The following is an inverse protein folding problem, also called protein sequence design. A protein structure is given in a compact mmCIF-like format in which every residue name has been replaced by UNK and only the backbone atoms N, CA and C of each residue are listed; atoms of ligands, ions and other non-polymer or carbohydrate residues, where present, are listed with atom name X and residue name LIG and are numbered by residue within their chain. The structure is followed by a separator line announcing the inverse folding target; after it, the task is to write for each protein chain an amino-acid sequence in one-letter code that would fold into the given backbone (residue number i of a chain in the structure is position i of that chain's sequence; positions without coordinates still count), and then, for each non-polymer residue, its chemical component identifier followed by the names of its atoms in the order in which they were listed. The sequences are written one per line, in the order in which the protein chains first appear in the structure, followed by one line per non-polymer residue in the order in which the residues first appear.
data_IF_436677062403
#
_entry.id   IF_436677062403
#
_cell.length_a   1.000
_cell.length_b   1.000
_cell.length_c   1.000
_cell.angle_alpha   90.00
_cell.angle_beta   90.00
_cell.angle_gamma   90.00
#
_symmetry.space_group_name_H-M   'P 1'
#
loop_
_entity.id
_entity.type
_entity.pdbx_description
1 polymer ?
#
# COMPACT_ATOMS: atom_id res chain seq x y z
N UNK A 1 -66.69 101.39 25.02
CA UNK A 1 -67.21 99.85 24.95
C UNK A 1 -65.84 99.45 26.08
N UNK A 2 -66.47 98.33 26.73
CA UNK A 2 -65.47 97.45 27.39
C UNK A 2 -65.08 96.35 26.87
N UNK A 3 -63.90 95.88 26.51
CA UNK A 3 -63.71 94.08 26.60
C UNK A 3 -62.70 94.08 27.66
N UNK A 4 -62.99 93.32 28.94
CA UNK A 4 -61.56 93.30 29.90
C UNK A 4 -61.19 91.59 29.82
N UNK A 5 -60.03 91.13 29.31
CA UNK A 5 -59.30 89.65 30.10
C UNK A 5 -58.40 89.92 30.14
N UNK A 6 -57.92 89.62 31.32
CA UNK A 6 -56.88 88.55 31.86
C UNK A 6 -56.64 87.60 31.73
N UNK A 7 -55.72 86.54 32.08
CA UNK A 7 -54.48 86.25 31.73
C UNK A 7 -54.21 85.35 31.37
N UNK A 8 -52.49 85.31 30.37
CA UNK A 8 -52.21 83.92 29.74
C UNK A 8 -51.34 83.76 31.28
N UNK A 9 -51.29 83.33 32.33
CA UNK A 9 -50.85 82.39 33.10
C UNK A 9 -50.32 81.03 33.65
N UNK A 10 -51.23 80.23 32.70
CA UNK A 10 -51.03 78.49 32.75
C UNK A 10 -49.45 77.92 32.22
N UNK A 11 -49.61 78.34 30.89
CA UNK A 11 -48.80 77.70 29.90
C UNK A 11 -47.12 77.74 29.97
N UNK A 12 -46.68 77.73 31.09
CA UNK A 12 -45.19 77.97 31.27
C UNK A 12 -45.27 76.33 32.40
N UNK A 13 -45.69 76.74 33.64
CA UNK A 13 -45.24 76.04 34.72
C UNK A 13 -46.35 74.40 34.03
N UNK A 14 -47.31 74.36 33.30
CA UNK A 14 -47.63 73.02 32.44
C UNK A 14 -46.16 72.49 31.92
N UNK A 15 -44.99 73.22 31.32
CA UNK A 15 -44.22 72.28 30.66
C UNK A 15 -43.12 71.76 31.79
N UNK A 16 -42.91 72.80 32.45
CA UNK A 16 -42.08 72.51 33.74
C UNK A 16 -42.44 70.95 34.24
N UNK A 17 -44.12 70.80 34.32
CA UNK A 17 -44.49 69.44 35.49
C UNK A 17 -44.66 68.84 33.86
N UNK A 18 -44.18 68.83 32.80
CA UNK A 18 -44.43 67.96 31.76
C UNK A 18 -43.24 67.63 32.16
N UNK A 19 -42.29 68.11 31.81
CA UNK A 19 -40.88 67.44 32.08
C UNK A 19 -40.29 66.92 33.41
N UNK A 20 -40.64 67.45 34.38
CA UNK A 20 -40.66 66.70 36.03
C UNK A 20 -41.41 65.17 36.08
N UNK A 21 -42.93 65.29 35.13
CA UNK A 21 -43.59 64.06 34.84
C UNK A 21 -42.31 62.73 34.18
N UNK A 22 -42.24 63.12 32.88
CA UNK A 22 -41.14 62.66 32.22
C UNK A 22 -39.89 62.09 33.02
N UNK A 23 -39.31 63.07 33.42
CA UNK A 23 -38.31 62.36 34.49
C UNK A 23 -38.52 61.58 35.12
N UNK A 24 -39.56 61.58 35.97
CA UNK A 24 -40.49 60.58 37.25
C UNK A 24 -40.23 59.46 36.25
N UNK A 25 -41.17 59.08 34.86
CA UNK A 25 -41.38 57.56 34.41
C UNK A 25 -39.99 57.64 34.24
N UNK A 26 -38.78 58.22 33.59
CA UNK A 26 -37.59 57.57 32.74
C UNK A 26 -37.07 57.16 34.19
N UNK A 27 -36.94 57.72 35.43
CA UNK A 27 -36.70 57.14 36.69
C UNK A 27 -37.39 55.68 36.98
N UNK A 28 -38.93 55.80 36.86
CA UNK A 28 -39.80 54.38 37.32
C UNK A 28 -38.99 53.19 36.19
N UNK A 29 -39.00 53.75 35.06
CA UNK A 29 -38.48 52.65 34.38
C UNK A 29 -37.37 52.11 34.26
N UNK A 30 -36.67 53.20 34.75
CA UNK A 30 -35.29 52.43 35.11
C UNK A 30 -35.66 51.73 36.27
N UNK A 31 -36.01 52.17 37.20
CA UNK A 31 -36.20 51.14 38.59
C UNK A 31 -36.63 49.86 38.26
N UNK A 32 -38.07 49.69 37.25
CA UNK A 32 -38.13 48.68 37.17
C UNK A 32 -37.30 47.71 36.24
N UNK A 33 -36.26 48.62 35.52
CA UNK A 33 -35.42 47.80 35.11
C UNK A 33 -34.64 46.68 36.08
N UNK A 34 -33.75 48.15 36.58
CA UNK A 34 -32.63 47.66 37.56
C UNK A 34 -33.40 46.60 38.61
N UNK A 35 -34.21 46.46 38.58
CA UNK A 35 -35.11 45.17 40.20
C UNK A 35 -35.24 43.92 39.13
N UNK A 36 -35.17 43.85 37.65
CA UNK A 36 -35.89 43.15 36.41
C UNK A 36 -34.19 42.36 36.54
N UNK A 37 -33.09 43.11 36.22
CA UNK A 37 -31.90 42.68 36.35
C UNK A 37 -31.22 41.98 37.65
N UNK A 38 -32.02 42.71 39.02
CA UNK A 38 -31.38 41.77 40.06
C UNK A 38 -32.16 40.82 40.42
N UNK A 39 -34.09 40.58 40.20
CA UNK A 39 -34.49 39.43 40.25
C UNK A 39 -33.63 38.27 39.22
N UNK A 40 -32.92 38.69 37.72
CA UNK A 40 -32.44 37.84 37.39
C UNK A 40 -31.26 37.62 37.71
N UNK A 41 -30.02 38.20 38.44
CA UNK A 41 -29.05 38.02 38.88
C UNK A 41 -28.99 36.93 40.00
N UNK A 42 -30.25 37.44 41.38
CA UNK A 42 -30.66 36.53 41.98
C UNK A 42 -30.81 35.19 42.30
N UNK A 43 -31.52 34.61 40.77
CA UNK A 43 -31.87 33.67 40.07
C UNK A 43 -30.34 32.85 39.81
N UNK A 44 -29.57 33.60 39.01
CA UNK A 44 -28.15 33.20 38.31
C UNK A 44 -27.32 32.93 39.49
N UNK A 45 -27.24 33.64 40.81
CA UNK A 45 -26.01 32.91 42.00
C UNK A 45 -27.37 32.38 42.65
N UNK A 46 -28.27 31.71 42.45
CA UNK A 46 -29.40 30.79 43.49
C UNK A 46 -28.97 29.34 42.67
N UNK A 47 -28.58 29.55 41.78
CA UNK A 47 -28.31 28.37 40.62
C UNK A 47 -26.93 27.78 40.79
N UNK A 48 -26.12 28.83 40.67
CA UNK A 48 -24.66 28.47 40.79
C UNK A 48 -24.26 28.29 42.41
N UNK A 49 -24.61 28.35 43.49
CA UNK A 49 -24.62 27.62 44.78
C UNK A 49 -25.61 26.65 44.62
N UNK A 50 -26.91 26.20 43.90
CA UNK A 50 -27.09 25.02 43.38
C UNK A 50 -26.43 23.80 42.91
N UNK A 51 -26.03 24.81 41.99
CA UNK A 51 -24.07 24.03 41.44
C UNK A 51 -22.99 23.52 42.36
N UNK A 52 -22.87 24.54 43.12
CA UNK A 52 -21.57 24.11 44.30
C UNK A 52 -22.00 23.14 45.48
N UNK A 53 -23.26 22.82 45.32
CA UNK A 53 -23.92 22.04 46.35
C UNK A 53 -23.87 20.63 45.93
N UNK A 54 -23.86 20.67 44.46
CA UNK A 54 -23.85 19.36 43.50
C UNK A 54 -22.39 18.80 43.21
N UNK A 55 -21.15 19.72 43.61
CA UNK A 55 -19.96 19.82 43.14
C UNK A 55 -19.36 19.09 44.37
N UNK A 56 -19.60 20.04 45.84
CA UNK A 56 -19.56 19.45 47.06
C UNK A 56 -19.90 17.76 47.46
N UNK A 57 -21.44 17.59 46.69
CA UNK A 57 -21.58 15.83 47.22
C UNK A 57 -20.85 15.11 45.96
N UNK A 58 -20.60 15.15 44.85
CA UNK A 58 -19.73 14.57 43.78
C UNK A 58 -18.52 14.69 44.45
N UNK A 59 -18.09 15.43 44.70
CA UNK A 59 -16.32 15.13 46.12
C UNK A 59 -16.41 14.49 46.94
N UNK A 60 -17.44 14.39 48.07
CA UNK A 60 -17.80 13.90 49.08
C UNK A 60 -17.74 12.12 48.14
N UNK A 61 -18.34 11.78 47.53
CA UNK A 61 -18.59 10.46 46.54
C UNK A 61 -17.45 10.03 46.20
N UNK A 62 -16.78 11.30 45.35
CA UNK A 62 -15.03 10.77 44.97
C UNK A 62 -14.16 10.02 46.01
N UNK A 63 -14.18 10.40 47.26
CA UNK A 63 -13.19 10.81 48.07
C UNK A 63 -13.63 9.30 49.10
N UNK A 64 -14.71 9.03 49.54
CA UNK A 64 -15.51 7.95 50.04
C UNK A 64 -15.29 6.37 48.84
N UNK A 65 -15.05 6.57 47.41
CA UNK A 65 -14.48 6.15 46.47
C UNK A 65 -13.69 5.80 46.31
N UNK A 66 -12.46 6.46 46.35
CA UNK A 66 -11.23 7.06 46.51
C UNK A 66 -10.75 6.11 47.91
N UNK A 67 -11.15 5.77 49.21
CA UNK A 67 -10.35 5.58 50.66
C UNK A 67 -10.82 3.82 50.50
N UNK A 68 -11.88 3.79 49.77
CA UNK A 68 -12.65 1.96 49.62
C UNK A 68 -12.03 1.91 48.68
N UNK A 69 -11.55 2.15 47.43
CA UNK A 69 -10.76 1.67 46.21
C UNK A 69 -9.01 1.60 47.27
N UNK A 70 -8.41 2.79 48.12
CA UNK A 70 -6.96 2.58 48.76
C UNK A 70 -7.24 1.28 49.88
N UNK A 71 -8.63 0.69 50.40
CA UNK A 71 -8.62 -0.19 51.39
C UNK A 71 -8.44 -1.85 50.29
N UNK A 72 -9.23 -1.60 49.43
CA UNK A 72 -9.25 -2.64 48.16
C UNK A 72 -7.57 -2.92 47.81
N UNK A 73 -7.04 -1.75 47.15
CA UNK A 73 -5.67 -1.99 46.61
C UNK A 73 -4.78 -2.73 48.18
N UNK A 74 -4.63 -2.14 49.13
CA UNK A 74 -3.44 -2.67 50.33
C UNK A 74 -4.28 -4.02 50.59
N UNK A 75 -5.42 -4.53 50.97
CA UNK A 75 -5.63 -6.01 51.01
C UNK A 75 -5.40 -6.90 49.80
N UNK A 76 -5.83 -6.47 48.64
CA UNK A 76 -5.24 -6.95 47.24
C UNK A 76 -3.51 -6.97 46.87
N UNK A 77 -2.88 -5.96 47.35
CA UNK A 77 -1.32 -5.98 47.61
C UNK A 77 -1.21 -6.44 48.66
N UNK A 78 -1.48 -6.92 49.14
CA UNK A 78 -0.68 -7.74 51.03
C UNK A 78 0.42 -8.38 50.31
N UNK A 79 1.55 -7.35 51.10
CA UNK A 79 2.88 -7.36 50.40
C UNK A 79 3.57 -9.04 49.84
N UNK A 80 3.67 -9.63 51.25
CA UNK A 80 4.17 -10.76 51.34
C UNK A 80 3.77 -11.61 50.06
N UNK A 81 2.57 -11.74 49.53
CA UNK A 81 2.59 -12.65 48.33
C UNK A 81 2.37 -12.09 47.08
N UNK A 82 2.13 -11.22 46.94
CA UNK A 82 3.14 -9.98 46.01
C UNK A 82 4.56 -9.87 45.77
N UNK A 83 5.21 -9.97 46.74
CA UNK A 83 6.80 -10.57 46.66
C UNK A 83 7.13 -11.50 46.37
N UNK A 84 6.54 -12.74 46.68
CA UNK A 84 6.68 -14.06 46.77
C UNK A 84 6.71 -14.37 45.39
N UNK A 85 5.27 -13.59 44.29
CA UNK A 85 4.62 -13.69 42.66
C UNK A 85 6.01 -13.11 42.92
N UNK A 86 6.69 -12.15 42.83
CA UNK A 86 7.83 -11.20 41.87
C UNK A 86 8.83 -12.43 42.32
N UNK A 87 9.26 -12.89 42.75
CA UNK A 87 10.27 -13.96 43.75
C UNK A 87 10.29 -14.95 42.78
N UNK A 88 9.11 -15.54 42.65
CA UNK A 88 8.85 -16.53 41.70
C UNK A 88 8.69 -16.46 40.07
N UNK A 89 8.41 -14.92 40.17
CA UNK A 89 8.58 -14.72 38.16
C UNK A 89 10.17 -14.55 38.23
N UNK A 90 10.70 -13.96 38.66
CA UNK A 90 12.21 -14.04 38.86
C UNK A 90 13.01 -15.54 38.92
N UNK A 91 12.76 -16.23 39.60
CA UNK A 91 13.21 -17.44 39.54
C UNK A 91 12.76 -18.20 38.13
N UNK A 92 11.29 -17.97 37.83
CA UNK A 92 11.12 -18.43 36.59
C UNK A 92 11.65 -17.73 35.41
N UNK A 93 12.08 -16.52 35.40
CA UNK A 93 12.91 -15.84 33.91
C UNK A 93 14.54 -16.02 34.07
N UNK A 94 14.80 -16.47 34.99
CA UNK A 94 16.25 -16.74 35.07
C UNK A 94 16.41 -17.79 35.00
N UNK A 95 15.14 -19.42 35.08
CA UNK A 95 15.03 -20.69 34.63
C UNK A 95 15.06 -20.19 33.21
N UNK A 96 13.94 -19.92 32.51
CA UNK A 96 13.89 -20.39 31.40
C UNK A 96 15.20 -19.20 30.27
N UNK A 97 16.19 -18.31 30.98
CA UNK A 97 16.67 -17.82 30.06
C UNK A 97 18.46 -18.82 30.20
N UNK A 98 18.40 -18.98 31.58
CA UNK A 98 19.23 -20.41 31.08
C UNK A 98 19.37 -21.75 30.50
N UNK A 99 17.78 -22.38 30.23
CA UNK A 99 17.04 -23.05 28.85
C UNK A 99 17.76 -22.16 27.68
N UNK A 100 16.91 -21.24 27.41
CA UNK A 100 17.10 -20.52 26.09
C UNK A 100 18.35 -20.47 25.93
N UNK A 101 19.62 -20.05 26.64
CA UNK A 101 20.99 -20.23 26.62
C UNK A 101 21.54 -21.33 26.23
N UNK A 102 21.16 -22.80 26.58
CA UNK A 102 21.42 -23.98 26.72
C UNK A 102 21.13 -24.37 25.17
N UNK A 103 19.82 -24.05 24.87
CA UNK A 103 19.32 -23.98 23.58
C UNK A 103 20.17 -23.65 22.64
N UNK A 104 20.46 -22.74 22.76
CA UNK A 104 21.02 -21.98 21.47
C UNK A 104 21.92 -21.97 22.03
N UNK A 105 23.26 -22.74 22.29
CA UNK A 105 24.39 -22.98 21.71
C UNK A 105 24.51 -24.31 21.44
N UNK A 106 23.61 -25.44 21.62
CA UNK A 106 23.57 -26.25 21.01
C UNK A 106 22.87 -26.83 19.88
N UNK A 107 21.56 -25.51 19.42
CA UNK A 107 21.81 -25.11 18.36
C UNK A 107 22.33 -24.83 17.23
N UNK A 108 23.37 -23.90 17.35
CA UNK A 108 23.79 -22.98 16.84
C UNK A 108 25.53 -23.43 16.51
N UNK A 109 25.89 -24.67 17.20
CA UNK A 109 26.92 -25.66 16.58
C UNK A 109 26.20 -26.65 15.63
N UNK A 110 25.23 -27.49 16.09
CA UNK A 110 24.50 -28.04 14.87
C UNK A 110 23.91 -27.63 13.48
N UNK A 111 23.24 -26.44 13.39
CA UNK A 111 23.11 -25.26 12.58
C UNK A 111 24.24 -24.48 11.65
N UNK A 112 24.96 -24.47 12.58
CA UNK A 112 26.71 -23.91 11.46
C UNK A 112 26.60 -24.77 10.53
N UNK A 113 26.76 -26.21 11.23
CA UNK A 113 27.37 -27.26 10.46
C UNK A 113 26.42 -27.84 8.90
N UNK A 114 25.19 -27.85 9.37
CA UNK A 114 23.71 -28.00 8.28
C UNK A 114 24.12 -26.93 7.33
N UNK A 115 24.24 -25.44 7.92
CA UNK A 115 24.34 -24.27 7.28
C UNK A 115 25.89 -24.31 6.15
N UNK A 116 26.97 -24.28 6.53
CA UNK A 116 28.15 -25.01 5.38
C UNK A 116 27.83 -25.98 4.38
N UNK A 117 27.28 -27.12 4.92
CA UNK A 117 27.00 -27.91 4.14
C UNK A 117 25.72 -28.02 2.78
N UNK A 118 24.96 -27.16 3.21
CA UNK A 118 24.16 -26.22 2.11
C UNK A 118 24.93 -25.13 1.47
N UNK A 119 25.50 -24.75 1.75
CA UNK A 119 26.26 -23.55 1.05
C UNK A 119 27.18 -24.29 -0.05
N UNK A 120 27.74 -25.25 0.79
CA UNK A 120 29.02 -26.22 -0.29
C UNK A 120 27.65 -27.36 -1.38
N UNK A 121 26.43 -27.26 -1.47
CA UNK A 121 26.01 -27.78 -2.25
C UNK A 121 25.30 -26.35 -3.36
N UNK A 122 24.80 -25.22 -2.83
CA UNK A 122 24.30 -24.26 -3.60
C UNK A 122 25.81 -23.51 -4.28
N UNK A 123 27.14 -23.76 -4.22
CA UNK A 123 28.20 -23.48 -4.43
C UNK A 123 28.35 -24.06 -5.92
N UNK A 124 28.19 -25.64 -5.96
CA UNK A 124 27.96 -26.41 -6.57
C UNK A 124 27.08 -26.44 -7.85
N UNK A 125 25.68 -26.11 -7.56
CA UNK A 125 24.20 -25.04 -8.10
C UNK A 125 24.81 -24.24 -8.96
N UNK A 126 25.05 -23.17 -8.26
CA UNK A 126 25.63 -21.88 -9.03
C UNK A 126 26.96 -21.97 -9.89
N UNK A 127 27.72 -23.14 -9.59
CA UNK A 127 28.59 -23.27 -11.28
C UNK A 127 28.18 -24.02 -12.09
N UNK A 128 27.45 -25.40 -12.13
CA UNK A 128 26.84 -25.71 -12.87
C UNK A 128 25.81 -25.10 -13.77
N UNK A 129 25.03 -23.93 -13.60
CA UNK A 129 24.33 -22.91 -13.85
C UNK A 129 25.00 -21.71 -14.48
N UNK A 130 26.66 -21.56 -14.07
CA UNK A 130 27.59 -20.57 -14.57
C UNK A 130 26.87 -19.26 -14.05
N UNK A 131 26.36 -19.01 -12.70
CA UNK A 131 25.96 -17.69 -12.29
C UNK A 131 26.66 -17.45 -10.92
N UNK A 132 27.87 -17.95 -10.58
CA UNK A 132 28.42 -17.45 -9.43
C UNK A 132 28.95 -16.40 -9.45
N UNK A 133 29.33 -15.70 -10.06
CA UNK A 133 28.94 -13.58 -9.99
C UNK A 133 27.57 -13.45 -9.28
N UNK A 134 26.59 -14.08 -8.95
CA UNK A 134 25.18 -13.87 -8.94
C UNK A 134 25.63 -14.11 -6.94
N UNK A 135 26.61 -15.06 -6.58
CA UNK A 135 26.70 -15.91 -5.76
C UNK A 135 26.59 -15.09 -3.93
N UNK A 136 26.67 -13.77 -4.38
CA UNK A 136 25.87 -13.00 -2.92
C UNK A 136 24.40 -13.12 -2.89
N UNK A 137 23.79 -12.76 -3.75
CA UNK A 137 22.29 -12.66 -3.77
C UNK A 137 21.75 -14.07 -2.96
N UNK A 138 22.32 -14.86 -2.59
CA UNK A 138 21.94 -16.50 -2.54
C UNK A 138 22.49 -16.72 -0.94
N UNK A 139 23.33 -15.91 -0.40
CA UNK A 139 23.83 -15.59 1.46
C UNK A 139 23.06 -15.15 1.43
N UNK A 140 22.70 -16.00 2.75
CA UNK A 140 21.71 -15.43 3.95
C UNK A 140 22.02 -16.07 5.21
N UNK A 141 21.52 -15.55 6.40
CA UNK A 141 22.15 -15.91 7.59
C UNK A 141 21.30 -16.79 7.66
N UNK A 142 20.22 -16.67 7.90
CA UNK A 142 18.68 -17.52 7.72
C UNK A 142 18.65 -18.59 6.96
N UNK A 143 18.96 -19.99 7.86
CA UNK A 143 18.92 -21.36 7.16
C UNK A 143 17.98 -22.03 6.71
N UNK A 144 16.66 -21.44 6.86
CA UNK A 144 15.21 -21.31 6.65
C UNK A 144 15.28 -20.80 4.87
N UNK A 145 15.56 -19.78 4.71
CA UNK A 145 15.27 -18.62 3.34
C UNK A 145 16.85 -19.14 2.40
N UNK A 146 18.06 -20.04 3.10
CA UNK A 146 18.88 -20.86 2.55
C UNK A 146 18.39 -21.87 1.82
N UNK A 147 17.41 -22.62 2.71
CA UNK A 147 17.02 -23.62 2.21
C UNK A 147 16.18 -23.80 1.09
N UNK A 148 15.37 -22.54 1.18
CA UNK A 148 14.73 -21.99 -0.09
C UNK A 148 15.08 -21.57 -1.45
N UNK A 149 16.27 -20.88 -1.28
CA UNK A 149 16.99 -20.37 -1.83
C UNK A 149 17.77 -21.59 -2.65
N UNK A 150 18.39 -22.71 -1.73
CA UNK A 150 18.98 -24.24 -3.06
C UNK A 150 17.89 -24.96 -3.39
N UNK A 151 16.12 -25.24 -2.86
CA UNK A 151 15.78 -25.79 -3.70
C UNK A 151 15.05 -24.87 -5.39
N UNK A 152 15.19 -23.84 -5.08
CA UNK A 152 15.11 -22.85 -5.93
C UNK A 152 16.10 -23.10 -7.15
N UNK A 153 17.08 -23.27 -6.52
CA UNK A 153 18.54 -23.63 -7.70
C UNK A 153 18.50 -25.28 -8.02
N UNK A 154 18.22 -25.96 -7.65
CA UNK A 154 18.01 -27.33 -7.56
C UNK A 154 16.47 -27.42 -8.71
N UNK A 155 15.78 -26.98 -8.68
CA UNK A 155 14.71 -26.71 -9.79
C UNK A 155 15.30 -25.84 -11.32
N UNK A 156 15.67 -24.87 -10.88
CA UNK A 156 16.69 -24.27 -11.92
C UNK A 156 17.84 -25.07 -12.97
N UNK A 157 18.55 -25.85 -12.33
CA UNK A 157 19.69 -26.70 -12.75
C UNK A 157 18.21 -27.68 -13.41
N UNK A 158 17.48 -28.06 -13.13
CA UNK A 158 16.70 -29.13 -13.93
C UNK A 158 16.09 -28.29 -14.67
N UNK A 159 15.62 -27.23 -14.69
CA UNK A 159 14.71 -26.51 -16.28
C UNK A 159 15.77 -26.54 -16.93
N UNK A 160 17.27 -25.54 -16.50
CA UNK A 160 18.11 -25.52 -17.80
C UNK A 160 18.62 -27.02 -18.44
N UNK A 161 18.16 -28.10 -17.53
CA UNK A 161 18.97 -29.29 -18.63
C UNK A 161 17.64 -29.44 -19.39
N UNK A 162 16.59 -29.55 -19.03
CA UNK A 162 15.51 -29.54 -19.89
C UNK A 162 15.51 -28.62 -21.05
N UNK A 163 15.75 -27.01 -20.76
CA UNK A 163 15.75 -26.42 -22.18
C UNK A 163 17.67 -26.77 -22.67
N UNK A 164 18.55 -26.97 -22.22
CA UNK A 164 19.66 -27.14 -22.96
C UNK A 164 19.21 -28.65 -23.95
N UNK A 165 18.61 -29.63 -23.76
CA UNK A 165 18.23 -30.66 -24.51
C UNK A 165 17.17 -30.29 -24.99
N UNK A 166 16.24 -29.63 -25.08
CA UNK A 166 15.37 -29.05 -26.33
C UNK A 166 16.18 -28.39 -27.45
N UNK A 167 17.18 -27.36 -26.49
CA UNK A 167 18.16 -26.41 -27.88
C UNK A 167 18.63 -27.39 -28.48
N UNK A 168 19.38 -28.59 -28.31
CA UNK A 168 20.26 -29.11 -29.00
C UNK A 168 19.16 -30.25 -29.97
N UNK A 169 18.08 -30.68 -29.44
CA UNK A 169 16.67 -31.43 -29.93
C UNK A 169 16.74 -30.33 -31.43
N UNK A 170 16.07 -29.13 -31.43
CA UNK A 170 15.99 -27.71 -32.06
C UNK A 170 17.04 -27.45 -32.93
N UNK A 171 18.49 -27.55 -32.66
CA UNK A 171 19.84 -27.64 -33.63
C UNK A 171 19.79 -29.16 -34.45
N UNK A 172 19.61 -30.31 -34.17
CA UNK A 172 19.47 -31.46 -34.84
C UNK A 172 18.64 -31.30 -35.90
N UNK A 173 17.27 -30.68 -35.12
CA UNK A 173 15.56 -30.79 -36.73
C UNK A 173 16.33 -29.53 -37.84
N UNK A 174 17.24 -28.51 -37.82
CA UNK A 174 17.84 -27.75 -38.52
C UNK A 174 19.03 -27.81 -39.04
N UNK A 175 19.43 -28.92 -38.92
CA UNK A 175 20.72 -29.63 -39.72
C UNK A 175 20.28 -30.78 -41.02
N UNK A 176 18.64 -30.92 -41.04
CA UNK A 176 18.10 -31.88 -41.68
C UNK A 176 17.93 -30.84 -43.05
N UNK A 177 18.03 -31.48 -44.38
CA UNK A 177 17.72 -31.05 -45.89
C UNK A 177 15.88 -30.81 -45.85
N UNK A 178 15.48 -30.70 -45.19
CA UNK A 178 14.03 -30.79 -44.82
C UNK A 178 13.48 -30.67 -43.44
N UNK A 179 13.72 -29.38 -43.02
CA UNK A 179 13.15 -28.99 -41.42
C UNK A 179 11.62 -28.79 -41.06
N UNK A 180 11.24 -29.51 -40.49
CA UNK A 180 9.96 -29.72 -39.72
C UNK A 180 9.62 -28.24 -39.03
N UNK A 181 9.46 -27.19 -39.88
CA UNK A 181 9.12 -25.85 -39.01
C UNK A 181 8.16 -26.42 -38.20
N UNK A 182 6.77 -26.74 -38.00
CA UNK A 182 5.97 -26.62 -36.76
C UNK A 182 6.41 -27.02 -35.84
N UNK A 183 7.25 -27.99 -35.57
CA UNK A 183 7.81 -28.68 -34.74
C UNK A 183 9.18 -28.00 -34.27
N UNK A 184 9.65 -27.17 -35.10
CA UNK A 184 10.71 -26.48 -34.94
C UNK A 184 10.36 -25.35 -33.65
N UNK A 185 9.09 -24.47 -34.23
CA UNK A 185 8.14 -23.96 -33.30
C UNK A 185 7.51 -24.23 -32.07
N UNK A 186 7.28 -25.80 -32.19
CA UNK A 186 6.77 -26.42 -30.68
C UNK A 186 7.90 -25.97 -29.56
N UNK A 187 8.74 -26.43 -30.23
CA UNK A 187 10.52 -26.97 -29.41
C UNK A 187 10.43 -25.26 -28.65
N UNK A 188 10.95 -24.34 -29.52
CA UNK A 188 10.98 -22.65 -29.41
C UNK A 188 9.86 -22.53 -28.32
N UNK A 189 8.78 -22.03 -28.64
CA UNK A 189 7.72 -22.19 -27.74
C UNK A 189 8.18 -22.67 -26.18
N UNK A 190 8.23 -24.16 -26.28
CA UNK A 190 8.48 -24.80 -24.87
C UNK A 190 9.89 -24.01 -24.39
N UNK A 191 10.80 -24.06 -25.22
CA UNK A 191 12.00 -23.33 -24.30
C UNK A 191 12.02 -22.02 -23.84
N UNK A 192 11.16 -21.12 -24.67
CA UNK A 192 10.89 -19.60 -24.32
C UNK A 192 10.27 -19.76 -22.73
N UNK A 193 9.38 -20.86 -22.49
CA UNK A 193 8.10 -20.77 -21.22
C UNK A 193 9.08 -21.61 -20.46
N UNK A 194 9.98 -22.65 -20.76
CA UNK A 194 10.94 -23.01 -20.02
C UNK A 194 12.04 -21.98 -19.18
N UNK A 195 12.20 -20.77 -19.85
CA UNK A 195 13.35 -20.20 -19.50
C UNK A 195 12.53 -18.78 -18.90
N UNK A 196 11.37 -18.68 -18.80
CA UNK A 196 10.87 -17.59 -17.40
C UNK A 196 10.48 -18.49 -16.61
N UNK A 197 10.32 -19.84 -16.21
CA UNK A 197 10.42 -20.51 -14.94
C UNK A 197 12.19 -20.71 -14.51
N UNK A 198 12.81 -20.80 -15.59
CA UNK A 198 14.41 -20.67 -15.22
C UNK A 198 14.65 -19.16 -14.63
N UNK A 199 14.28 -17.93 -15.25
CA UNK A 199 14.26 -16.86 -15.22
C UNK A 199 13.60 -16.71 -13.34
N UNK A 200 12.71 -16.85 -13.21
CA UNK A 200 11.77 -16.52 -11.57
C UNK A 200 12.52 -17.43 -10.58
N UNK A 201 13.39 -18.49 -11.09
CA UNK A 201 13.87 -19.48 -10.00
C UNK A 201 14.87 -18.98 -9.90
N UNK A 202 15.97 -18.80 -10.86
CA UNK A 202 17.31 -17.74 -10.59
C UNK A 202 17.33 -15.96 -10.50
N UNK A 203 16.13 -15.53 -10.10
CA UNK A 203 16.05 -14.30 -9.70
C UNK A 203 16.33 -12.94 -10.61
N UNK A 204 16.03 -13.81 -12.17
CA UNK A 204 16.52 -13.23 -13.32
C UNK A 204 18.14 -13.03 -13.99
N UNK A 205 18.60 -14.21 -13.50
CA UNK A 205 20.03 -14.33 -14.04
C UNK A 205 19.60 -14.91 -15.43
N UNK A 206 20.68 -14.82 -16.89
CA UNK A 206 20.77 -14.87 -17.59
C UNK A 206 21.05 -16.52 -17.97
N UNK A 207 20.65 -17.66 -18.76
CA UNK A 207 21.02 -18.87 -19.26
C UNK A 207 22.11 -18.60 -20.51
N UNK A 208 23.08 -19.39 -20.07
CA UNK A 208 24.26 -19.67 -21.26
C UNK A 208 24.17 -21.10 -21.72
N UNK A 209 24.61 -20.78 -22.70
CA UNK A 209 24.52 -22.20 -23.93
C UNK A 209 26.48 -21.68 -24.16
N UNK A 210 27.52 -22.59 -24.41
CA UNK A 210 28.59 -22.41 -24.95
C UNK A 210 28.92 -21.03 -24.55
N UNK A 211 28.95 -20.51 -23.32
CA UNK A 211 29.49 -19.10 -23.29
C UNK A 211 28.64 -18.05 -23.94
N UNK A 212 27.43 -18.20 -24.78
CA UNK A 212 26.26 -17.58 -25.24
C UNK A 212 24.90 -17.42 -24.47
N UNK A 213 24.16 -16.47 -24.12
CA UNK A 213 23.08 -16.46 -23.72
C UNK A 213 22.03 -16.98 -24.67
N UNK A 214 21.01 -17.91 -24.37
CA UNK A 214 20.30 -18.63 -25.10
C UNK A 214 19.54 -17.89 -25.64
N UNK A 215 18.90 -16.52 -25.29
CA UNK A 215 17.62 -15.92 -26.05
C UNK A 215 18.46 -14.97 -27.22
N UNK A 216 19.90 -15.19 -27.71
CA UNK A 216 20.70 -14.69 -28.55
C UNK A 216 21.10 -15.57 -29.42
N UNK A 217 20.92 -16.93 -28.68
CA UNK A 217 21.28 -17.91 -29.67
C UNK A 217 20.04 -18.55 -30.74
N UNK A 218 18.80 -18.41 -30.26
CA UNK A 218 17.65 -18.43 -30.68
C UNK A 218 17.00 -17.65 -31.83
N UNK A 219 17.85 -16.66 -31.13
CA UNK A 219 17.53 -15.24 -32.58
C UNK A 219 18.81 -15.68 -34.04
N UNK A 220 19.87 -15.54 -33.65
CA UNK A 220 20.81 -15.57 -34.52
C UNK A 220 20.57 -17.22 -35.32
N UNK A 221 20.16 -18.16 -34.65
CA UNK A 221 19.62 -19.33 -35.80
C UNK A 221 18.40 -19.57 -36.66
N UNK A 222 16.94 -18.51 -35.87
CA UNK A 222 15.78 -17.98 -36.72
C UNK A 222 16.28 -17.48 -37.81
N UNK A 223 17.41 -16.39 -37.49
CA UNK A 223 17.76 -15.52 -38.68
C UNK A 223 18.56 -16.31 -39.85
N UNK A 224 19.39 -17.35 -39.50
CA UNK A 224 19.93 -18.38 -40.37
C UNK A 224 19.19 -19.13 -40.94
N UNK A 225 17.90 -19.24 -40.29
CA UNK A 225 16.70 -19.90 -41.34
C UNK A 225 16.16 -19.38 -41.91
N UNK A 226 16.08 -18.03 -42.10
CA UNK A 226 15.58 -17.34 -42.70
C UNK A 226 16.67 -17.36 -44.09
N UNK A 227 17.51 -16.51 -43.72
CA UNK A 227 18.59 -16.11 -44.92
C UNK A 227 18.64 -17.72 -45.46
N UNK A 228 18.94 -19.22 -44.96
CA UNK A 228 18.58 -20.06 -45.84
C UNK A 228 17.19 -20.67 -46.50
N UNK A 229 16.23 -20.05 -46.28
CA UNK A 229 15.15 -20.12 -47.08
C UNK A 229 14.97 -18.72 -48.09
N UNK A 230 15.74 -17.95 -48.16
CA UNK A 230 15.49 -16.96 -48.84
C UNK A 230 16.70 -17.28 -50.27
N UNK A 231 17.24 -17.47 -49.60
CA UNK A 231 18.62 -18.10 -50.47
C UNK A 231 18.26 -19.27 -51.59
N UNK A 232 17.80 -20.12 -50.72
CA UNK A 232 16.47 -21.35 -51.43
C UNK A 232 15.72 -20.71 -52.22
N UNK A 233 15.22 -19.77 -51.87
CA UNK A 233 13.77 -19.29 -52.69
C UNK A 233 14.64 -18.70 -53.79
N UNK A 234 15.75 -17.94 -54.26
CA UNK A 234 16.57 -17.83 -55.19
C UNK A 234 16.30 -18.34 -56.78
N UNK A 235 16.19 -19.75 -56.53
CA UNK A 235 15.83 -20.96 -57.53
C UNK A 235 13.97 -21.19 -57.55
N UNK A 236 13.19 -20.67 -56.67
CA UNK A 236 11.58 -21.02 -56.97
C UNK A 236 10.99 -20.03 -56.32
N UNK A 237 11.26 -18.98 -55.57
CA UNK A 237 10.27 -17.82 -55.12
C UNK A 237 9.58 -17.25 -56.02
N UNK A 238 10.09 -17.38 -57.13
CA UNK A 238 9.54 -16.04 -58.23
C UNK A 238 7.92 -16.64 -59.05
N UNK A 239 7.40 -17.90 -58.32
CA UNK A 239 6.07 -18.75 -58.66
C UNK A 239 4.99 -18.31 -57.75
N UNK A 240 5.53 -17.98 -56.47
CA UNK A 240 4.65 -18.21 -55.32
C UNK A 240 4.31 -16.27 -55.28
N UNK A 241 4.67 -15.77 -55.23
CA UNK A 241 4.29 -13.93 -54.89
C UNK A 241 3.80 -13.55 -56.04
N UNK A 242 3.47 -14.00 -57.24
CA UNK A 242 2.79 -13.11 -58.51
C UNK A 242 1.07 -13.45 -58.46
N UNK A 243 0.97 -14.31 -57.74
CA UNK A 243 -0.85 -15.05 -57.65
C UNK A 243 -1.69 -14.21 -56.90
N UNK A 244 -0.61 -13.15 -56.15
CA UNK A 244 -1.68 -12.20 -55.16
C UNK A 244 -1.68 -10.97 -55.35
N UNK A 245 -1.03 -10.55 -56.58
CA UNK A 245 -1.40 -8.63 -56.66
C UNK A 245 -2.35 -9.10 -58.11
N UNK A 246 -2.84 -9.90 -58.58
CA UNK A 246 -3.75 -9.76 -59.74
C UNK A 246 -5.28 -10.00 -59.92
N UNK A 247 -5.60 -10.02 -58.98
CA UNK A 247 -6.82 -10.21 -58.31
C UNK A 247 -7.15 -9.44 -56.86
N UNK A 248 -7.55 -8.45 -57.17
CA UNK A 248 -8.65 -7.39 -56.45
C UNK A 248 -7.78 -5.56 -56.84
N UNK A 249 -8.88 -5.27 -57.85
CA UNK A 249 -8.95 -4.48 -57.92
C UNK A 249 -10.32 -4.26 -59.46
N UNK A 250 -11.36 -4.40 -59.38
CA UNK A 250 -12.67 -4.09 -60.58
C UNK A 250 -13.63 -4.57 -60.15
N UNK A 251 -14.62 -3.49 -59.23
CA UNK A 251 -15.84 -3.79 -59.39
C UNK A 251 -16.29 -1.99 -58.40
N UNK A 252 -16.55 -1.18 -59.62
CA UNK A 252 -17.01 -0.12 -59.41
C UNK A 252 -18.32 0.29 -59.74
N UNK A 253 -18.79 1.71 -59.22
CA UNK A 253 -20.32 2.61 -59.24
C UNK A 253 -21.64 1.73 -57.70
N UNK A 254 -22.15 2.38 -57.63
CA UNK A 254 -22.83 4.31 -57.23
C UNK A 254 -23.02 4.18 -56.64
N UNK A 255 -23.59 5.29 -55.81
CA UNK A 255 -23.65 6.78 -56.06
C UNK A 255 -24.09 7.77 -54.91
N UNK A 256 -23.90 9.26 -55.08
CA UNK A 256 -23.89 10.17 -53.96
C UNK A 256 -23.21 10.34 -52.50
N UNK A 257 -23.13 11.54 -52.50
CA UNK A 257 -23.12 12.90 -52.88
C UNK A 257 -22.31 14.26 -52.22
N UNK A 258 -21.67 14.85 -53.09
CA UNK A 258 -21.32 16.25 -52.41
C UNK A 258 -21.87 17.10 -51.38
N UNK A 259 -21.38 17.73 -50.09
CA UNK A 259 -21.64 19.10 -50.01
C UNK A 259 -20.80 19.65 -48.98
N UNK A 260 -20.57 21.26 -49.00
CA UNK A 260 -19.75 21.79 -48.49
C UNK A 260 -19.97 21.98 -46.59
N UNK A 261 -18.73 22.77 -46.46
CA UNK A 261 -18.51 22.97 -44.86
C UNK A 261 -19.43 24.26 -44.59
N UNK A 262 -19.67 24.95 -43.77
CA UNK A 262 -18.53 25.93 -43.31
C UNK A 262 -18.01 26.38 -42.19
N UNK A 263 -16.71 26.82 -41.77
CA UNK A 263 -16.74 27.20 -40.42
C UNK A 263 -17.63 28.17 -39.39
N UNK A 264 -17.35 27.82 -38.39
CA UNK A 264 -17.05 29.22 -37.41
C UNK A 264 -16.68 29.00 -35.80
N UNK A 265 -16.38 29.96 -34.90
CA UNK A 265 -16.43 30.14 -34.04
C UNK A 265 -17.02 29.30 -32.47
N UNK A 266 -16.66 28.73 -31.51
CA UNK A 266 -15.93 29.48 -30.47
C UNK A 266 -16.73 30.62 -29.94
N UNK A 267 -16.60 30.70 -28.19
CA UNK A 267 -16.53 31.70 -27.37
C UNK A 267 -16.59 30.83 -25.91
N UNK A 268 -16.25 31.59 -24.60
CA UNK A 268 -15.42 31.27 -23.86
C UNK A 268 -16.07 30.50 -22.47
N UNK A 269 -15.43 30.58 -21.35
CA UNK A 269 -15.51 30.65 -20.02
C UNK A 269 -17.11 29.72 -19.21
N UNK A 270 -16.84 29.23 -18.14
CA UNK A 270 -16.47 29.64 -16.86
C UNK A 270 -14.74 28.98 -16.05
#
# INVERSE_FOLDING_TARGET
MIHQTMPKKSLCDDKIVQQLLRKLDEGTHTIINLRSLLTCKSAELNELVRQLELIDQALTSVENGTEYIEVVLQDTCSSDKLLDAEAALDSAIQSASRLCLIDHYCHQQQDSAKRQKLLSKMDRLLKDLDIVHEKQKYMHDDIGVLQKAYKNLDLASTVATSIKTSFNHRQQLLKRRNPPLDRIKQIDNEIKRQLVSYKLYTRNAPLYINQQDIDTLLELEDKKMVDRLLSLGNASFNKVLRTKVSHRNLSSMDTFGNMKGPQRAGITSS
#
